data_IF_315174599329
#
_entry.id   IF_315174599329
#
_cell.length_a   1.000
_cell.length_b   1.000
_cell.length_c   1.000
_cell.angle_alpha   90.00
_cell.angle_beta   90.00
_cell.angle_gamma   90.00
#
_symmetry.space_group_name_H-M   'P 1'
#
loop_
_entity.id
_entity.type
_entity.pdbx_description
1 polymer ?
#
# COMPACT_ATOMS: atom_id res chain seq x y z
N UNK A 1 -2.16 -44.57 6.09
CA UNK A 1 -2.11 -42.98 6.21
C UNK A 1 -0.92 -42.88 5.72
N UNK A 2 -1.04 -41.98 4.22
CA UNK A 2 0.13 -41.18 3.12
C UNK A 2 0.05 -39.90 3.65
N UNK A 3 1.01 -39.47 4.50
CA UNK A 3 1.21 -37.59 4.56
C UNK A 3 1.97 -37.57 3.60
N UNK A 4 1.62 -37.16 2.25
CA UNK A 4 1.87 -36.21 1.35
C UNK A 4 2.43 -35.34 1.75
N UNK A 5 3.38 -34.55 2.92
CA UNK A 5 3.83 -33.55 2.59
C UNK A 5 4.39 -32.81 1.33
N UNK A 6 3.18 -31.77 0.84
CA UNK A 6 3.09 -31.42 -0.25
C UNK A 6 4.29 -30.11 0.12
N UNK A 7 5.76 -30.69 -0.60
CA UNK A 7 7.15 -29.68 -0.58
C UNK A 7 6.85 -28.31 -0.91
N UNK A 8 6.15 -26.98 -0.08
CA UNK A 8 5.74 -25.84 -0.37
C UNK A 8 6.66 -24.91 -1.30
N UNK A 9 6.12 -24.65 -2.20
CA UNK A 9 6.58 -24.24 -3.36
C UNK A 9 7.44 -23.18 -2.87
N UNK A 10 8.71 -22.25 -2.36
CA UNK A 10 9.20 -21.66 -2.64
C UNK A 10 8.59 -20.00 -3.12
N UNK A 11 8.86 -20.60 -4.50
CA UNK A 11 8.44 -19.45 -5.58
C UNK A 11 6.89 -18.88 -5.44
N UNK A 12 6.40 -19.66 -5.24
CA UNK A 12 4.59 -19.62 -4.93
C UNK A 12 4.58 -18.74 -3.54
N UNK A 13 5.23 -18.83 -2.34
CA UNK A 13 5.45 -18.14 -1.43
C UNK A 13 5.63 -16.74 -1.42
N UNK A 14 6.91 -16.71 -1.89
CA UNK A 14 7.12 -15.62 -2.50
C UNK A 14 6.18 -14.58 -3.19
N UNK A 15 5.56 -15.16 -4.46
CA UNK A 15 4.50 -14.79 -4.94
C UNK A 15 3.18 -14.39 -4.38
N UNK A 16 2.54 -14.82 -3.48
CA UNK A 16 1.92 -15.01 -2.60
C UNK A 16 2.19 -13.84 -1.77
N UNK A 17 3.29 -13.63 -1.23
CA UNK A 17 3.69 -12.72 -0.14
C UNK A 17 4.02 -11.41 -1.21
N UNK A 18 4.46 -11.03 -1.93
CA UNK A 18 4.72 -9.77 -3.38
C UNK A 18 3.22 -9.55 -3.39
N UNK A 19 2.22 -10.31 -3.61
CA UNK A 19 0.75 -9.81 -3.87
C UNK A 19 0.56 -8.97 -5.11
N UNK A 20 0.89 -9.54 -6.26
CA UNK A 20 0.67 -8.59 -7.38
C UNK A 20 -0.78 -8.46 -7.73
N UNK A 21 -1.63 -9.17 -7.29
CA UNK A 21 -2.89 -9.03 -7.59
C UNK A 21 -3.07 -7.41 -6.67
N UNK A 22 -2.94 -6.91 -6.12
CA UNK A 22 -2.67 -5.33 -5.86
C UNK A 22 -1.81 -4.24 -6.06
N UNK A 23 -0.96 -4.73 -7.17
CA UNK A 23 -0.50 -3.83 -8.09
C UNK A 23 -1.20 -2.83 -8.46
N UNK A 24 -2.58 -3.42 -9.34
CA UNK A 24 -3.27 -2.19 -10.48
C UNK A 24 -3.83 -1.08 -9.07
N UNK A 25 -4.24 -1.18 -7.57
CA UNK A 25 -4.51 -0.47 -7.06
C UNK A 25 -3.48 0.59 -6.82
N UNK A 26 -1.99 0.60 -6.86
CA UNK A 26 -1.07 1.41 -6.73
C UNK A 26 -1.13 2.13 -8.16
N UNK A 27 -1.08 1.46 -9.24
CA UNK A 27 -1.03 2.12 -10.65
C UNK A 27 -2.09 2.84 -10.91
N UNK A 28 -3.18 2.16 -10.13
CA UNK A 28 -4.46 3.31 -10.94
C UNK A 28 -4.37 4.60 -10.59
N UNK A 29 -4.17 5.01 -9.40
CA UNK A 29 -3.93 6.20 -8.82
C UNK A 29 -2.41 6.87 -9.57
N UNK A 30 -1.50 6.57 -9.39
CA UNK A 30 -0.13 7.03 -10.57
C UNK A 30 -1.02 7.07 -12.15
N UNK A 31 -1.69 6.43 -12.44
CA UNK A 31 -2.35 6.71 -14.25
C UNK A 31 -3.48 7.89 -14.64
N UNK A 32 -4.11 7.73 -13.08
CA UNK A 32 -4.65 8.95 -13.20
C UNK A 32 -4.19 10.59 -13.31
N UNK A 33 -3.38 10.48 -12.20
CA UNK A 33 -2.90 11.69 -12.27
C UNK A 33 -1.64 12.15 -13.20
N UNK A 34 -0.76 10.56 -13.86
CA UNK A 34 -0.58 11.10 -15.28
C UNK A 34 -1.91 11.24 -16.54
N UNK A 35 -2.59 10.93 -16.81
CA UNK A 35 -3.80 11.41 -17.73
C UNK A 35 -3.99 12.75 -17.50
N UNK A 36 -4.30 13.03 -16.21
CA UNK A 36 -4.85 14.72 -16.03
C UNK A 36 -3.40 15.48 -16.16
N UNK A 37 -2.52 15.22 -16.31
CA UNK A 37 -1.59 15.33 -16.81
C UNK A 37 -1.13 16.24 -18.56
N UNK A 38 -1.43 14.54 -18.78
CA UNK A 38 -1.75 14.04 -20.00
C UNK A 38 -2.57 15.38 -21.29
N UNK A 39 -3.38 15.61 -19.93
CA UNK A 39 -5.07 15.53 -21.16
C UNK A 39 -4.59 17.26 -20.54
N UNK A 40 -3.67 18.02 -19.81
CA UNK A 40 -2.86 19.53 -19.91
C UNK A 40 -1.88 19.89 -20.87
N UNK A 41 -1.40 18.73 -21.20
CA UNK A 41 -0.19 19.14 -22.02
C UNK A 41 1.32 18.68 -21.25
N UNK A 42 0.91 17.79 -20.54
CA UNK A 42 2.19 18.07 -19.52
C UNK A 42 2.83 16.23 -19.25
N UNK A 43 2.58 15.79 -20.40
CA UNK A 43 2.82 13.99 -20.29
C UNK A 43 4.08 14.13 -20.53
N UNK A 44 4.74 13.31 -19.39
CA UNK A 44 6.51 12.66 -19.62
C UNK A 44 6.18 10.90 -19.37
N UNK A 45 6.75 10.16 -20.24
CA UNK A 45 6.17 8.99 -20.10
C UNK A 45 7.91 8.18 -19.05
N UNK A 46 8.23 9.08 -18.91
CA UNK A 46 10.09 8.24 -18.25
C UNK A 46 9.25 8.97 -17.13
N UNK A 47 8.70 10.09 -16.58
CA UNK A 47 8.26 10.29 -15.17
C UNK A 47 7.42 9.13 -14.67
N UNK A 48 6.09 9.29 -15.74
CA UNK A 48 5.28 8.06 -15.58
C UNK A 48 5.35 6.84 -15.10
N UNK A 49 6.67 6.05 -15.94
CA UNK A 49 7.21 4.85 -15.46
C UNK A 49 8.27 5.01 -14.16
N UNK A 50 9.08 5.76 -13.77
CA UNK A 50 9.55 5.46 -12.62
C UNK A 50 8.84 6.19 -11.43
N UNK A 51 7.77 6.71 -11.64
CA UNK A 51 6.74 6.80 -10.91
C UNK A 51 5.31 5.75 -10.31
N UNK A 52 5.29 4.60 -11.77
CA UNK A 52 4.48 3.38 -11.38
C UNK A 52 5.75 2.34 -10.92
N UNK A 53 6.99 2.40 -11.10
CA UNK A 53 8.14 1.43 -10.42
C UNK A 53 8.22 1.92 -9.37
N UNK A 54 8.23 3.26 -8.58
CA UNK A 54 8.34 3.50 -7.47
C UNK A 54 6.76 3.43 -6.02
N UNK A 55 5.96 3.50 -7.17
CA UNK A 55 4.76 2.30 -6.51
C UNK A 55 3.95 1.90 -6.10
N UNK A 56 4.95 0.59 -7.36
CA UNK A 56 4.73 -1.02 -7.21
C UNK A 56 6.08 -1.47 -6.07
N UNK A 57 6.86 -0.83 -6.14
CA UNK A 57 7.62 -1.08 -4.78
C UNK A 57 7.16 -0.71 -3.72
N UNK A 58 6.74 0.59 -3.37
CA UNK A 58 6.11 0.88 -2.19
C UNK A 58 4.91 -0.33 -1.64
N UNK A 59 3.89 -0.73 -2.71
CA UNK A 59 2.99 -1.87 -2.61
C UNK A 59 3.58 -2.92 -2.25
N UNK A 60 4.58 -3.17 -2.83
CA UNK A 60 5.10 -4.61 -2.46
C UNK A 60 5.64 -4.26 -0.80
N UNK A 61 6.27 -3.85 -0.87
CA UNK A 61 7.19 -3.23 0.62
C UNK A 61 5.94 -2.57 1.64
N UNK A 62 5.04 -2.30 1.68
CA UNK A 62 3.49 -2.60 2.32
C UNK A 62 3.11 -4.33 2.45
N UNK A 63 3.18 -4.87 1.25
CA UNK A 63 2.53 -6.15 1.69
C UNK A 63 3.50 -7.34 2.68
N UNK A 64 5.13 -6.90 1.92
CA UNK A 64 5.95 -7.53 2.92
C UNK A 64 6.36 -7.38 4.87
N UNK A 65 6.25 -5.74 4.74
CA UNK A 65 6.07 -5.47 6.01
C UNK A 65 4.87 -5.71 6.61
N UNK A 66 3.46 -6.39 5.99
CA UNK A 66 2.41 -6.45 6.82
C UNK A 66 2.79 -8.22 6.76
N UNK A 67 3.07 -9.11 6.11
CA UNK A 67 3.16 -10.34 6.38
C UNK A 67 4.16 -10.49 7.56
N UNK A 68 5.08 -9.56 7.51
CA UNK A 68 6.68 -9.94 8.74
C UNK A 68 5.73 -9.17 9.85
N UNK A 69 4.94 -8.48 10.19
CA UNK A 69 4.40 -7.53 11.22
C UNK A 69 3.35 -8.81 11.58
N UNK A 70 2.67 -9.16 11.21
CA UNK A 70 1.15 -10.20 11.03
C UNK A 70 1.57 -11.25 12.05
N UNK A 71 3.43 -11.67 11.13
CA UNK A 71 3.70 -12.87 11.62
C UNK A 71 4.27 -12.99 12.88
N UNK A 72 5.07 -11.63 13.45
CA UNK A 72 5.91 -11.54 14.22
C UNK A 72 5.06 -11.70 15.08
N UNK A 73 3.29 -10.97 15.28
CA UNK A 73 2.89 -11.07 16.33
C UNK A 73 2.12 -11.68 16.75
N UNK A 74 1.83 -12.76 16.03
CA UNK A 74 0.94 -14.19 16.21
C UNK A 74 -0.56 -14.04 15.28
N UNK A 75 -0.54 -12.51 14.76
CA UNK A 75 -1.89 -12.36 14.54
C UNK A 75 -2.51 -13.31 12.81
N UNK A 76 -1.54 -14.02 12.58
CA UNK A 76 -1.68 -14.83 11.44
C UNK A 76 -2.43 -15.95 12.00
N UNK A 77 -3.44 -16.32 12.66
CA UNK A 77 -3.99 -17.71 12.95
C UNK A 77 -4.37 -18.42 11.49
N UNK A 78 -4.86 -19.93 12.14
CA UNK A 78 -5.09 -20.83 10.83
C UNK A 78 -6.43 -20.49 10.75
N UNK A 79 -7.52 -20.19 11.47
CA UNK A 79 -9.11 -19.46 11.28
C UNK A 79 -9.37 -18.43 10.79
N UNK A 80 -7.93 -17.57 9.55
CA UNK A 80 -8.09 -16.20 8.82
C UNK A 80 -8.82 -17.02 8.06
N UNK A 81 -9.86 -16.07 7.30
CA UNK A 81 -10.50 -16.35 5.67
C UNK A 81 -9.27 -15.81 5.10
N UNK A 82 -8.93 -14.81 4.63
CA UNK A 82 -7.84 -14.77 4.19
C UNK A 82 -6.73 -15.68 3.63
N UNK A 83 -5.87 -15.61 2.04
CA UNK A 83 -4.97 -16.73 1.73
C UNK A 83 -3.86 -16.99 2.52
N UNK A 84 -3.58 -17.73 3.24
CA UNK A 84 -2.15 -18.50 3.66
C UNK A 84 -1.43 -17.38 3.24
N UNK A 85 -0.22 -17.22 4.52
CA UNK A 85 0.84 -15.95 3.66
C UNK A 85 2.16 -17.08 3.70
N UNK A 86 3.43 -16.81 3.16
CA UNK A 86 4.46 -17.26 3.06
C UNK A 86 4.89 -17.72 4.57
N UNK A 87 5.22 -16.70 5.12
CA UNK A 87 5.70 -16.85 6.48
C UNK A 87 5.18 -17.91 7.25
N UNK A 88 3.48 -17.41 7.07
CA UNK A 88 2.41 -18.44 7.77
C UNK A 88 2.56 -19.98 7.53
N UNK A 89 2.85 -20.37 6.00
CA UNK A 89 3.26 -21.71 5.77
C UNK A 89 4.24 -21.97 6.26
N UNK A 90 5.21 -21.38 6.93
CA UNK A 90 6.61 -21.58 7.36
C UNK A 90 7.89 -21.75 6.05
N UNK A 91 7.53 -21.47 5.11
CA UNK A 91 7.88 -21.32 3.47
C UNK A 91 9.16 -20.03 3.45
N UNK A 92 8.83 -19.10 4.09
CA UNK A 92 9.65 -18.01 4.50
C UNK A 92 9.98 -17.80 6.05
N UNK A 93 11.42 -17.79 6.09
CA UNK A 93 11.70 -17.37 7.95
C UNK A 93 11.67 -15.37 7.94
N UNK A 94 11.48 -15.42 9.08
CA UNK A 94 11.46 -14.06 9.26
C UNK A 94 13.17 -12.91 9.03
N UNK A 95 14.39 -14.03 9.15
CA UNK A 95 15.57 -13.61 8.26
C UNK A 95 15.80 -13.02 7.02
N UNK A 96 15.05 -13.82 6.22
CA UNK A 96 14.40 -13.41 4.58
C UNK A 96 13.82 -12.68 4.31
N UNK A 97 12.87 -12.93 5.23
CA UNK A 97 11.54 -11.49 5.31
C UNK A 97 12.22 -10.18 4.85
N UNK A 98 12.90 -10.22 6.53
CA UNK A 98 13.92 -8.52 6.60
C UNK A 98 14.71 -8.77 6.03
N UNK A 99 15.36 -9.26 4.83
CA UNK A 99 15.68 -9.34 4.01
C UNK A 99 15.68 -8.50 2.92
N UNK A 100 14.32 -9.52 1.81
CA UNK A 100 13.89 -8.77 0.97
C UNK A 100 13.25 -7.28 1.65
N UNK A 101 12.62 -6.99 2.86
CA UNK A 101 11.95 -5.50 2.97
C UNK A 101 13.44 -4.94 2.63
N UNK A 102 14.17 -4.92 3.10
CA UNK A 102 15.52 -3.88 2.91
C UNK A 102 15.85 -3.69 1.68
N UNK A 103 15.81 -4.74 0.74
CA UNK A 103 16.08 -5.09 -0.62
C UNK A 103 15.03 -4.01 -1.15
N UNK A 104 13.73 -4.34 -0.88
CA UNK A 104 12.90 -3.61 -1.33
C UNK A 104 12.92 -1.77 -0.97
N UNK A 105 12.98 -1.42 -0.07
CA UNK A 105 13.75 -0.29 0.14
C UNK A 105 14.74 0.31 -0.23
N UNK A 106 15.88 -0.23 -0.70
CA UNK A 106 16.66 0.07 -1.47
C UNK A 106 16.67 0.48 -3.10
N UNK A 107 15.41 -0.52 -3.21
CA UNK A 107 15.52 -0.34 -4.73
C UNK A 107 14.10 0.78 -4.58
N UNK A 108 13.25 0.95 -3.75
CA UNK A 108 12.46 2.04 -3.18
C UNK A 108 13.13 3.83 -3.66
N UNK A 109 14.52 3.81 -3.49
CA UNK A 109 15.58 4.76 -2.78
C UNK A 109 16.04 4.78 -3.98
N UNK A 110 16.80 4.07 -4.83
CA UNK A 110 17.10 4.38 -5.86
C UNK A 110 16.00 4.50 -6.96
N UNK A 111 14.83 4.02 -7.73
CA UNK A 111 14.13 4.58 -8.15
C UNK A 111 13.58 6.49 -7.96
N UNK A 112 12.69 5.92 -6.25
CA UNK A 112 12.29 7.41 -6.19
C UNK A 112 13.32 8.69 -6.18
N UNK A 113 15.13 8.21 -6.10
CA UNK A 113 15.63 9.26 -6.60
C UNK A 113 16.22 9.76 -8.08
N UNK A 114 15.99 8.85 -8.65
CA UNK A 114 15.72 8.58 -10.19
C UNK A 114 14.80 9.55 -10.60
N UNK A 115 14.01 9.71 -9.71
CA UNK A 115 12.11 10.33 -10.14
C UNK A 115 12.28 11.29 -9.62
N UNK A 116 12.67 11.93 -8.79
CA UNK A 116 13.16 13.17 -8.47
C UNK A 116 14.43 14.23 -9.01
N UNK A 117 15.11 12.78 -9.69
CA UNK A 117 16.41 14.00 -10.65
C UNK A 117 15.84 14.44 -11.82
N UNK A 118 14.98 13.45 -12.39
CA UNK A 118 14.05 13.83 -13.86
C UNK A 118 13.41 14.80 -13.75
N UNK A 119 12.41 14.76 -12.24
CA UNK A 119 11.03 15.35 -12.69
C UNK A 119 11.16 16.37 -11.96
N UNK A 120 11.96 17.11 -10.66
CA UNK A 120 12.23 18.15 -9.93
C UNK A 120 13.57 18.67 -10.40
N UNK A 121 12.98 20.19 -10.78
CA UNK A 121 13.81 21.36 -10.85
C UNK A 121 14.36 22.35 -9.97
N UNK A 122 13.76 22.59 -8.80
CA UNK A 122 14.01 23.59 -7.89
C UNK A 122 14.05 22.56 -6.56
N UNK A 123 15.61 22.81 -5.33
CA UNK A 123 15.74 22.64 -4.22
C UNK A 123 13.73 22.17 -3.43
N UNK A 124 12.95 23.11 -3.18
CA UNK A 124 11.80 23.09 -3.15
C UNK A 124 11.20 20.96 -3.21
N UNK A 125 11.11 21.52 -4.51
CA UNK A 125 10.46 20.22 -4.74
C UNK A 125 11.33 18.73 -4.55
N UNK A 126 12.48 18.63 -4.88
CA UNK A 126 13.59 17.88 -4.31
C UNK A 126 13.57 17.59 -2.59
N UNK A 127 13.55 18.15 -1.99
CA UNK A 127 13.72 18.21 -0.52
C UNK A 127 12.27 17.52 -0.38
N UNK A 128 10.77 18.33 -1.06
CA UNK A 128 9.51 18.17 -0.59
C UNK A 128 9.64 16.60 -1.17
N UNK A 129 9.68 16.14 -2.27
CA UNK A 129 9.29 14.50 -2.71
C UNK A 129 10.16 14.18 -1.87
N UNK A 130 11.71 13.67 -1.34
CA UNK A 130 12.79 13.09 -0.65
C UNK A 130 11.30 13.24 0.75
N UNK A 131 11.06 13.91 1.51
CA UNK A 131 10.66 13.75 2.59
C UNK A 131 9.21 12.65 2.47
N UNK A 132 8.13 13.42 1.20
CA UNK A 132 7.04 12.16 0.93
C UNK A 132 7.53 10.91 1.06
N UNK A 133 8.58 10.55 0.23
CA UNK A 133 9.54 9.58 -0.16
C UNK A 133 9.38 9.02 0.92
N UNK A 134 10.49 8.98 2.14
CA UNK A 134 10.93 9.14 3.16
C UNK A 134 9.65 8.46 4.29
N UNK A 135 8.33 9.57 4.23
CA UNK A 135 6.94 9.41 5.03
C UNK A 135 6.45 8.22 4.63
N UNK A 136 6.32 7.79 3.06
CA UNK A 136 5.95 6.68 2.62
C UNK A 136 6.53 5.38 2.67
N UNK A 137 7.67 5.35 2.75
CA UNK A 137 8.58 3.90 3.55
C UNK A 137 8.13 3.89 4.74
N UNK A 138 8.00 5.04 5.93
CA UNK A 138 7.77 4.66 7.50
C UNK A 138 6.29 4.46 7.16
N UNK A 139 5.65 5.03 6.62
CA UNK A 139 4.28 3.91 6.52
C UNK A 139 3.75 2.74 6.52
N UNK A 140 4.50 2.75 5.23
CA UNK A 140 4.12 1.38 4.76
C UNK A 140 4.72 0.39 5.97
N UNK A 141 6.00 0.87 6.82
CA UNK A 141 6.88 0.04 7.80
C UNK A 141 5.54 -0.12 8.58
N UNK A 142 5.48 1.03 9.27
CA UNK A 142 4.85 1.28 10.42
C UNK A 142 3.21 0.82 10.39
N UNK A 143 3.06 0.20 9.58
CA UNK A 143 1.16 0.14 9.47
C UNK A 143 0.69 -0.97 10.24
N UNK A 144 1.92 -2.50 10.55
CA UNK A 144 1.59 -3.44 10.72
C UNK A 144 3.12 -3.62 11.88
N UNK A 145 4.06 -3.22 11.73
CA UNK A 145 5.78 -2.88 12.27
C UNK A 145 5.67 -2.31 13.38
N UNK A 146 5.90 -2.54 14.55
CA UNK A 146 6.45 -1.96 15.67
C UNK A 146 5.46 -2.10 16.71
N UNK A 147 5.99 -1.21 18.00
CA UNK A 147 4.92 -1.89 19.31
C UNK A 147 3.73 -1.27 18.76
N UNK A 148 2.74 -0.06 18.58
CA UNK A 148 1.92 0.42 18.08
C UNK A 148 1.57 0.46 16.83
N UNK A 149 1.46 -0.69 15.78
CA UNK A 149 1.35 -0.26 14.36
C UNK A 149 0.03 0.42 14.01
N UNK A 150 -0.03 1.21 13.74
CA UNK A 150 -1.41 2.40 13.08
C UNK A 150 -2.30 1.95 12.41
N UNK A 151 -2.00 0.84 11.73
CA UNK A 151 -3.06 -0.03 11.03
C UNK A 151 -3.81 -0.90 11.79
N UNK A 152 -3.51 -1.13 13.21
CA UNK A 152 -4.12 -1.89 14.15
C UNK A 152 -4.78 -0.83 15.22
N UNK A 153 -4.72 0.45 14.91
CA UNK A 153 -5.42 1.62 15.68
C UNK A 153 -6.11 2.13 14.80
N UNK A 154 -7.26 1.66 13.46
CA UNK A 154 -8.19 1.83 13.11
C UNK A 154 -7.93 3.16 12.26
N UNK A 155 -6.45 3.61 11.63
CA UNK A 155 -5.80 4.61 10.77
C UNK A 155 -5.83 4.10 9.61
N UNK A 156 -6.22 3.22 9.06
CA UNK A 156 -5.73 2.34 7.91
C UNK A 156 -6.34 3.05 7.04
N UNK A 157 -7.66 3.45 7.25
CA UNK A 157 -8.51 4.16 5.96
C UNK A 157 -8.20 5.91 5.72
N UNK A 158 -7.77 6.58 6.21
CA UNK A 158 -7.00 7.85 6.43
C UNK A 158 -5.79 7.68 5.75
N UNK A 159 -5.08 6.70 5.92
CA UNK A 159 -3.79 6.46 5.60
C UNK A 159 -3.93 6.32 3.94
N UNK A 160 -4.54 5.14 3.36
CA UNK A 160 -5.31 5.10 2.60
C UNK A 160 -5.61 6.08 1.25
N UNK A 161 -6.53 6.65 1.99
CA UNK A 161 -7.07 8.20 1.17
C UNK A 161 -5.83 9.10 1.08
N UNK A 162 -4.71 8.83 2.09
CA UNK A 162 -3.67 10.06 1.35
C UNK A 162 -2.85 9.31 0.83
N UNK A 163 -2.49 8.36 0.99
CA UNK A 163 -1.00 7.76 0.25
C UNK A 163 -1.84 7.15 -1.42
N UNK A 164 -2.95 6.96 -1.19
CA UNK A 164 -3.00 6.01 -2.61
C UNK A 164 -4.03 7.19 -3.33
N UNK A 165 -4.57 8.35 -2.67
CA UNK A 165 -5.64 9.02 -3.46
C UNK A 165 -4.67 10.18 -3.62
N UNK A 166 -4.22 11.06 -2.21
CA UNK A 166 -3.82 12.42 -2.77
C UNK A 166 -2.24 12.35 -2.87
N UNK A 167 -1.83 11.65 -2.22
CA UNK A 167 -0.36 11.55 -2.56
C UNK A 167 0.20 10.86 -4.05
N UNK A 168 -0.54 9.97 -4.40
CA UNK A 168 -0.26 9.34 -5.94
C UNK A 168 -0.57 10.02 -6.79
N UNK A 169 -1.73 10.61 -7.02
CA UNK A 169 -2.55 11.86 -7.71
C UNK A 169 -2.11 12.90 -7.67
N UNK A 170 -1.98 13.47 -6.57
CA UNK A 170 -1.48 15.17 -6.41
C UNK A 170 -0.32 15.10 -6.77
N UNK A 171 0.76 13.89 -6.64
CA UNK A 171 2.38 13.73 -6.43
C UNK A 171 2.74 13.60 -8.20
N UNK A 172 1.78 12.22 -8.53
CA UNK A 172 2.04 12.29 -9.83
C UNK A 172 1.75 13.39 -11.55
N UNK A 173 0.74 14.06 -10.60
CA UNK A 173 0.22 15.38 -11.31
C UNK A 173 1.72 16.54 -10.67
N UNK A 174 1.38 16.55 -10.04
CA UNK A 174 2.53 17.70 -9.65
C UNK A 174 4.16 17.69 -10.54
N UNK A 175 4.55 16.26 -10.47
CA UNK A 175 5.53 16.02 -11.01
C UNK A 175 5.70 16.15 -12.16
N UNK A 176 4.63 15.84 -13.43
CA UNK A 176 4.53 16.34 -14.91
C UNK A 176 4.29 18.16 -14.79
N UNK A 177 3.32 18.84 -13.99
CA UNK A 177 2.91 20.22 -14.20
C UNK A 177 3.53 21.08 -13.51
N UNK A 178 4.12 20.62 -12.59
CA UNK A 178 4.52 21.58 -11.50
C UNK A 178 4.02 22.39 -10.54
N UNK A 179 2.67 22.39 -10.50
CA UNK A 179 1.88 22.83 -10.11
C UNK A 179 0.43 22.15 -9.98
N UNK A 180 -0.21 22.91 -8.34
CA UNK A 180 -1.38 22.21 -8.42
C UNK A 180 -2.49 23.03 -8.41
N UNK A 181 -3.50 21.96 -8.96
CA UNK A 181 -5.22 23.30 -8.97
C UNK A 181 -5.76 22.69 -8.76
N UNK A 182 -7.14 23.35 -8.71
CA UNK A 182 -8.08 22.46 -7.78
C UNK A 182 -9.00 21.37 -8.44
N UNK A 183 -9.24 21.32 -9.86
CA UNK A 183 -10.16 20.31 -10.25
C UNK A 183 -9.12 18.81 -9.81
N UNK A 184 -7.91 18.63 -9.76
CA UNK A 184 -7.25 17.51 -9.87
C UNK A 184 -7.22 16.97 -8.04
N UNK A 185 -8.30 18.24 -7.48
CA UNK A 185 -8.28 16.91 -5.73
C UNK A 185 -9.57 15.94 -5.81
N UNK A 186 -10.34 16.45 -6.64
CA UNK A 186 -11.73 15.57 -7.13
C UNK A 186 -11.38 14.46 -7.29
N UNK A 187 -10.24 13.57 -8.41
CA UNK A 187 -10.36 12.65 -8.96
C UNK A 187 -9.02 11.75 -7.67
N UNK A 188 -8.59 12.80 -7.26
CA UNK A 188 -7.51 12.30 -5.97
C UNK A 188 -8.31 11.41 -4.81
N UNK A 189 -8.96 12.42 -4.45
CA UNK A 189 -10.36 11.94 -3.13
C UNK A 189 -10.84 10.86 -3.66
N UNK A 190 -10.97 10.52 -5.27
CA UNK A 190 -12.38 9.57 -5.30
C UNK A 190 -10.90 8.28 -5.32
N UNK A 191 -10.08 8.34 -6.07
CA UNK A 191 -9.26 7.49 -5.82
C UNK A 191 -8.88 6.74 -4.92
N UNK A 192 -8.84 7.82 -3.57
CA UNK A 192 -8.47 7.46 -2.38
C UNK A 192 -9.76 6.79 -1.56
N UNK A 193 -10.79 7.27 -1.64
CA UNK A 193 -11.87 6.23 -1.29
C UNK A 193 -12.59 5.69 -2.15
N UNK A 194 -12.01 5.00 -3.61
CA UNK A 194 -11.87 3.73 -3.65
C UNK A 194 -11.12 3.03 -3.37
N UNK A 195 -9.75 3.12 -2.98
CA UNK A 195 -8.73 2.38 -2.19
C UNK A 195 -8.80 2.05 -1.01
N UNK A 196 -9.45 3.18 0.14
CA UNK A 196 -10.58 2.77 1.19
C UNK A 196 -11.18 1.73 1.49
N UNK A 197 -12.09 1.93 -0.05
CA UNK A 197 -13.21 0.49 0.07
C UNK A 197 -12.39 -0.58 -0.01
N UNK A 198 -11.65 -0.60 -0.87
CA UNK A 198 -10.32 -2.12 -1.10
C UNK A 198 -10.48 -2.40 0.38
N UNK A 199 -9.71 -1.53 0.84
CA UNK A 199 -9.37 -2.23 2.30
C UNK A 199 -10.45 -2.18 3.35
N UNK A 200 -11.54 -1.74 3.14
CA UNK A 200 -12.70 -1.69 4.10
C UNK A 200 -13.39 -3.23 3.86
N UNK A 201 -13.66 -3.80 2.63
CA UNK A 201 -14.02 -5.36 2.63
C UNK A 201 -12.92 -6.43 3.07
N UNK A 202 -11.34 -6.16 2.88
CA UNK A 202 -10.96 -6.60 3.48
C UNK A 202 -10.52 -6.61 5.12
N UNK A 203 -11.27 -5.99 5.83
CA UNK A 203 -11.50 -5.54 7.19
C UNK A 203 -12.40 -6.18 7.67
N UNK A 204 -13.61 -6.02 6.78
CA UNK A 204 -14.82 -6.73 6.98
C UNK A 204 -14.94 -8.15 7.27
N UNK A 205 -13.82 -8.54 5.87
CA UNK A 205 -13.92 -9.96 5.95
C UNK A 205 -13.23 -10.67 7.13
N UNK A 206 -12.29 -10.10 7.65
CA UNK A 206 -11.43 -10.64 8.73
C UNK A 206 -11.76 -10.01 9.89
N UNK A 207 -13.03 -9.04 9.87
CA UNK A 207 -13.24 -8.46 11.20
C UNK A 207 -13.61 -9.46 12.56
N UNK A 208 -13.70 -10.63 12.93
CA UNK A 208 -13.79 -11.48 13.72
C UNK A 208 -12.08 -12.11 13.77
N UNK A 209 -11.14 -11.92 13.28
CA UNK A 209 -10.19 -12.58 13.35
C UNK A 209 -9.30 -11.56 14.00
N UNK A 210 -9.36 -10.33 13.40
CA UNK A 210 -8.77 -9.59 13.44
C UNK A 210 -9.15 -8.56 15.19
N UNK A 211 -10.51 -8.24 15.36
CA UNK A 211 -10.84 -8.26 16.80
C UNK A 211 -10.32 -9.65 17.70
N UNK A 212 -9.69 -11.03 17.33
CA UNK A 212 -9.93 -11.15 18.48
C UNK A 212 -7.95 -11.68 18.44
N UNK A 213 -7.54 -10.70 17.09
CA UNK A 213 -5.89 -10.87 17.59
C UNK A 213 -5.61 -9.11 18.05
N UNK A 214 -6.36 -8.42 18.61
CA UNK A 214 -6.25 -6.95 18.90
C UNK A 214 -6.22 -6.24 18.10
N UNK A 215 -6.58 -6.54 16.86
CA UNK A 215 -6.24 -5.78 15.61
C UNK A 215 -7.85 -4.56 15.76
N UNK A 216 -7.60 -3.39 16.29
CA UNK A 216 -8.40 -2.54 16.14
C UNK A 216 -9.12 -1.78 15.23
N UNK A 217 -9.07 -2.32 13.69
CA UNK A 217 -9.98 -1.74 12.72
C UNK A 217 -10.72 -1.05 12.47
N UNK A 218 -11.36 0.08 11.79
CA UNK A 218 -12.40 0.85 11.50
C UNK A 218 -13.66 -0.32 11.47
N UNK A 219 -13.55 -1.09 10.71
CA UNK A 219 -14.46 -2.44 10.27
C UNK A 219 -14.91 -2.92 11.53
N UNK A 220 -13.49 -3.56 12.64
CA UNK A 220 -13.72 -3.99 13.78
C UNK A 220 -14.73 -2.63 14.98
N UNK A 221 -14.33 -1.37 15.06
CA UNK A 221 -14.91 -0.56 15.86
C UNK A 221 -16.20 -0.32 15.70
N UNK A 222 -16.91 0.09 14.34
CA UNK A 222 -17.93 0.13 13.75
C UNK A 222 -19.14 -1.16 13.58
N UNK A 223 -18.60 -2.26 13.75
CA UNK A 223 -19.35 -3.43 13.77
C UNK A 223 -19.75 -3.56 12.40
N UNK A 224 -20.13 -4.88 11.72
CA UNK A 224 -20.39 -5.33 10.94
C UNK A 224 -21.01 -4.71 9.84
N UNK A 225 -22.36 -4.21 10.79
CA UNK A 225 -23.70 -3.41 9.86
C UNK A 225 -23.09 -1.84 9.29
N UNK A 226 -22.07 -1.32 10.26
CA UNK A 226 -22.17 -0.23 10.20
C UNK A 226 -20.77 0.24 9.42
N UNK A 227 -19.86 -0.61 9.68
CA UNK A 227 -19.05 -1.10 8.36
C UNK A 227 -19.55 -1.71 6.92
N UNK A 228 -20.61 -2.03 7.08
CA UNK A 228 -21.36 -2.07 5.85
C UNK A 228 -21.86 -0.54 4.62
N UNK A 229 -22.60 0.11 5.62
CA UNK A 229 -22.93 1.43 5.25
C UNK A 229 -21.95 2.29 4.80
N UNK A 230 -20.36 1.95 5.85
CA UNK A 230 -19.64 3.11 5.57
C UNK A 230 -18.90 2.70 4.52
N UNK A 231 -18.74 1.19 3.88
CA UNK A 231 -18.66 1.09 2.95
C UNK A 231 -19.17 1.34 1.10
N UNK A 232 -20.55 1.24 1.29
CA UNK A 232 -21.75 2.26 0.65
C UNK A 232 -21.05 3.55 0.10
N UNK A 233 -21.02 4.45 1.55
CA UNK A 233 -20.55 5.81 1.73
C UNK A 233 -19.25 6.09 1.03
N UNK A 234 -18.33 5.00 0.49
CA UNK A 234 -16.93 5.48 0.07
C UNK A 234 -16.89 5.10 -1.04
N UNK A 235 -18.08 4.47 -1.70
CA UNK A 235 -18.27 4.20 -3.10
C UNK A 235 -19.45 5.40 -3.78
N UNK A 236 -20.17 5.93 -2.79
CA UNK A 236 -21.12 7.17 -3.35
C UNK A 236 -20.38 8.35 -3.45
N UNK A 237 -19.47 8.65 -2.54
CA UNK A 237 -18.72 9.91 -2.34
C UNK A 237 -16.97 10.00 -3.22
#
# INVERSE_FOLDING_TARGET
MNTSTHAVNRTQAWLESLRPRTLPLAFSAILVGSALAGWQGYFDPVITLLALLTAGLLQILSNLANDYGDAVKGSDQPDRLGPLRGMQKGAITAPQMKRAIQLTVALICVSGLALVYVACHSLADVLGFLALGALSILAAITYTVGTRPYGYMGLGDVSVLIFFGWLSVLGSWYLQAHTLIAPVWLPATACGLLAAAVLNINNLRDIDSDRRNGKNTLAVRLGPVAARRYHVALLAG
#
